data_IF_332252520247
#
_entry.id   IF_332252520247
#
_cell.length_a   1.000
_cell.length_b   1.000
_cell.length_c   1.000
_cell.angle_alpha   90.00
_cell.angle_beta   90.00
_cell.angle_gamma   90.00
#
_symmetry.space_group_name_H-M   'P 1'
#
loop_
_entity.id
_entity.type
_entity.pdbx_description
1 polymer ?
#
# COMPACT_ATOMS: atom_id res chain seq x y z
N UNK A 1 -32.46 -32.41 2.07
CA UNK A 1 -33.51 -33.49 2.12
C UNK A 1 -34.57 -33.44 2.25
N UNK A 2 -35.45 -33.44 2.35
CA UNK A 2 -36.98 -33.21 3.03
C UNK A 2 -37.38 -35.08 2.92
N UNK A 3 -38.56 -35.00 3.94
CA UNK A 3 -39.22 -36.27 4.18
C UNK A 3 -40.88 -35.61 3.86
N UNK A 4 -41.57 -36.94 3.55
CA UNK A 4 -43.27 -36.49 3.46
C UNK A 4 -43.43 -37.70 4.17
N UNK A 5 -45.23 -38.17 3.75
CA UNK A 5 -45.65 -38.68 4.07
C UNK A 5 -45.00 -40.55 3.27
N UNK A 6 -44.64 -40.17 1.95
CA UNK A 6 -43.93 -41.38 1.05
C UNK A 6 -42.50 -41.21 1.19
N UNK A 7 -42.28 -40.87 2.28
CA UNK A 7 -40.89 -41.07 2.55
C UNK A 7 -39.48 -39.87 2.34
N UNK A 8 -38.75 -40.08 2.63
CA UNK A 8 -37.64 -39.09 2.25
C UNK A 8 -36.74 -39.11 0.94
N UNK A 9 -37.11 -37.59 0.71
CA UNK A 9 -36.71 -37.52 -0.82
C UNK A 9 -35.35 -36.34 -0.88
N UNK A 10 -35.05 -36.99 -2.20
CA UNK A 10 -33.05 -36.74 -2.62
C UNK A 10 -33.58 -35.91 -3.50
N UNK A 11 -32.93 -34.50 -3.75
CA UNK A 11 -32.33 -34.44 -4.75
C UNK A 11 -30.48 -34.73 -5.01
N UNK A 12 -30.65 -35.21 -6.20
CA UNK A 12 -29.23 -36.09 -6.82
C UNK A 12 -29.33 -35.05 -8.12
N UNK A 13 -28.16 -34.24 -8.66
CA UNK A 13 -27.76 -33.12 -9.49
C UNK A 13 -26.11 -33.16 -9.55
N UNK A 14 -26.13 -33.50 -11.04
CA UNK A 14 -24.63 -33.99 -11.29
C UNK A 14 -24.17 -32.49 -11.77
N UNK A 15 -23.27 -31.71 -11.32
CA UNK A 15 -22.85 -30.50 -11.80
C UNK A 15 -21.06 -30.79 -12.29
N UNK A 16 -21.05 -30.68 -13.99
CA UNK A 16 -20.16 -30.55 -14.43
C UNK A 16 -18.95 -29.81 -14.20
N UNK A 17 -17.49 -30.38 -14.51
CA UNK A 17 -16.60 -29.08 -14.45
C UNK A 17 -17.05 -27.80 -15.10
N UNK A 18 -17.15 -27.86 -16.42
CA UNK A 18 -17.11 -26.60 -17.31
C UNK A 18 -18.90 -26.08 -16.47
N UNK A 19 -19.77 -26.70 -16.04
CA UNK A 19 -21.20 -25.70 -15.24
C UNK A 19 -20.08 -24.99 -14.43
N UNK A 20 -19.28 -25.72 -13.15
CA UNK A 20 -19.22 -25.01 -12.13
C UNK A 20 -18.44 -23.78 -12.24
N UNK A 21 -16.72 -23.74 -13.39
CA UNK A 21 -15.98 -22.82 -13.82
C UNK A 21 -17.42 -21.67 -14.76
N UNK A 22 -18.29 -22.17 -15.42
CA UNK A 22 -18.86 -20.89 -16.04
C UNK A 22 -19.82 -20.73 -14.56
N UNK A 23 -20.36 -20.99 -13.90
CA UNK A 23 -20.75 -20.47 -12.41
C UNK A 23 -19.90 -19.73 -11.70
N UNK A 24 -18.89 -19.56 -11.35
CA UNK A 24 -17.35 -18.72 -11.11
C UNK A 24 -16.88 -18.25 -11.99
N UNK A 25 -17.08 -17.65 -13.46
CA UNK A 25 -16.49 -17.10 -14.33
C UNK A 25 -16.00 -15.55 -13.55
N UNK A 26 -16.80 -15.18 -13.13
CA UNK A 26 -16.94 -13.56 -12.39
C UNK A 26 -15.86 -13.33 -11.27
N UNK A 27 -15.61 -14.53 -10.58
CA UNK A 27 -14.76 -14.25 -9.61
C UNK A 27 -13.78 -14.74 -10.19
N UNK A 28 -13.37 -15.53 -11.21
CA UNK A 28 -11.85 -16.42 -11.65
C UNK A 28 -11.65 -14.94 -12.40
N UNK A 29 -11.97 -14.06 -13.40
CA UNK A 29 -11.83 -12.65 -14.10
C UNK A 29 -11.02 -11.96 -13.13
N UNK A 30 -11.71 -11.85 -11.67
CA UNK A 30 -11.54 -11.21 -10.53
C UNK A 30 -9.94 -10.88 -10.23
N UNK A 31 -9.32 -12.12 -10.43
CA UNK A 31 -8.04 -12.45 -10.36
C UNK A 31 -7.05 -11.75 -11.22
N UNK A 32 -7.29 -11.26 -12.37
CA UNK A 32 -6.42 -11.63 -13.46
C UNK A 32 -5.37 -10.10 -13.24
N UNK A 33 -7.01 -9.17 -12.98
CA UNK A 33 -6.29 -7.42 -12.96
C UNK A 33 -4.83 -7.38 -11.31
N UNK A 34 -5.45 -8.21 -10.74
CA UNK A 34 -4.39 -7.84 -9.64
C UNK A 34 -3.07 -8.29 -9.82
N UNK A 35 -3.01 -9.51 -10.57
CA UNK A 35 -1.80 -10.44 -11.38
C UNK A 35 -0.66 -9.65 -12.15
N UNK A 36 -1.67 -9.02 -13.20
CA UNK A 36 -1.64 -7.85 -14.55
C UNK A 36 -0.79 -6.69 -13.63
N UNK A 37 -1.19 -5.97 -12.76
CA UNK A 37 -1.03 -4.91 -11.59
C UNK A 37 0.38 -5.26 -10.76
N UNK A 38 0.70 -6.42 -10.19
CA UNK A 38 1.65 -7.00 -9.67
C UNK A 38 3.24 -6.75 -10.46
N UNK A 39 2.59 -7.74 -11.85
CA UNK A 39 3.95 -7.68 -12.71
C UNK A 39 4.53 -6.01 -13.01
N UNK A 40 3.39 -4.93 -13.34
CA UNK A 40 3.39 -3.83 -13.73
C UNK A 40 4.63 -3.13 -12.47
N UNK A 41 4.12 -3.39 -11.43
CA UNK A 41 4.46 -2.70 -9.95
C UNK A 41 5.79 -3.08 -9.90
N UNK A 42 5.96 -4.33 -9.94
CA UNK A 42 7.47 -4.86 -9.52
C UNK A 42 8.65 -4.76 -10.58
N UNK A 43 8.10 -4.18 -12.01
CA UNK A 43 9.37 -3.43 -13.04
C UNK A 43 9.83 -4.45 -13.95
N UNK A 44 9.28 -5.95 -12.97
CA UNK A 44 10.17 -6.62 -13.81
C UNK A 44 9.50 -7.23 -14.95
N UNK A 45 10.02 -7.83 -16.07
CA UNK A 45 9.53 -8.87 -17.45
C UNK A 45 9.02 -10.07 -16.84
N UNK A 46 8.09 -10.57 -16.93
CA UNK A 46 7.29 -12.22 -16.44
C UNK A 46 7.91 -13.01 -16.33
N UNK A 47 8.85 -13.20 -17.10
CA UNK A 47 9.98 -14.41 -17.49
C UNK A 47 11.41 -13.87 -16.62
N UNK A 48 11.34 -12.95 -15.79
CA UNK A 48 12.35 -12.97 -14.71
C UNK A 48 11.82 -13.49 -13.43
N UNK A 49 10.36 -13.62 -13.12
CA UNK A 49 9.73 -14.09 -12.04
C UNK A 49 10.25 -15.74 -11.96
N UNK A 50 10.92 -16.01 -10.79
CA UNK A 50 11.07 -17.41 -10.56
C UNK A 50 10.38 -18.49 -10.74
N UNK A 51 9.52 -18.44 -10.00
CA UNK A 51 8.31 -19.25 -9.17
C UNK A 51 7.26 -18.52 -9.42
N UNK A 52 5.93 -19.28 -9.57
CA UNK A 52 4.70 -18.48 -8.90
C UNK A 52 3.94 -19.53 -8.23
N UNK A 53 3.61 -19.28 -6.75
CA UNK A 53 3.26 -20.04 -5.48
C UNK A 53 1.70 -19.65 -5.24
N UNK A 54 0.85 -20.87 -5.41
CA UNK A 54 -0.60 -20.66 -4.94
C UNK A 54 -0.61 -21.25 -3.58
N UNK A 55 -1.56 -20.20 -2.88
CA UNK A 55 -1.87 -20.34 -1.40
C UNK A 55 -3.44 -19.98 -1.62
N UNK A 56 -4.26 -20.35 -0.58
CA UNK A 56 -5.83 -20.71 -0.15
C UNK A 56 -6.18 -21.88 -0.87
N UNK A 57 -7.23 -22.39 -0.40
CA UNK A 57 -8.32 -23.34 -1.18
C UNK A 57 -8.64 -23.15 -2.18
N UNK A 58 -9.00 -22.10 -2.61
CA UNK A 58 -9.27 -21.89 -3.92
C UNK A 58 -8.47 -22.25 -5.09
N UNK A 59 -7.11 -21.97 -4.55
CA UNK A 59 -6.15 -22.46 -5.50
C UNK A 59 -5.67 -23.57 -6.09
N UNK A 60 -6.68 -24.55 -5.51
CA UNK A 60 -7.58 -25.99 -5.95
C UNK A 60 -7.58 -26.24 -7.09
N UNK A 61 -8.87 -25.07 -7.55
CA UNK A 61 -9.48 -25.15 -8.91
C UNK A 61 -8.71 -24.78 -9.91
N UNK A 62 -8.94 -26.07 -10.97
CA UNK A 62 -7.56 -26.01 -12.02
C UNK A 62 -7.83 -25.02 -12.71
N UNK A 63 -9.15 -23.88 -12.82
CA UNK A 63 -9.13 -22.60 -13.35
C UNK A 63 -7.95 -21.81 -13.52
N UNK A 64 -8.35 -21.83 -12.18
CA UNK A 64 -7.04 -20.90 -11.49
C UNK A 64 -6.19 -20.80 -12.09
N UNK A 65 -5.43 -22.25 -11.65
CA UNK A 65 -3.83 -22.81 -11.66
C UNK A 65 -3.93 -22.36 -13.51
N UNK A 66 -4.69 -22.54 -14.63
CA UNK A 66 -4.65 -22.21 -15.90
C UNK A 66 -4.82 -21.00 -16.07
N UNK A 67 -5.39 -19.98 -15.45
CA UNK A 67 -5.58 -18.20 -15.73
C UNK A 67 -3.63 -18.31 -15.09
N UNK A 68 -3.71 -18.32 -13.71
CA UNK A 68 -1.80 -18.26 -13.82
C UNK A 68 -1.01 -18.72 -14.51
N UNK A 69 -1.21 -19.87 -14.76
CA UNK A 69 -0.38 -20.49 -15.97
C UNK A 69 -0.27 -19.72 -17.25
N UNK A 70 -1.37 -19.05 -18.02
CA UNK A 70 -1.66 -18.20 -18.95
C UNK A 70 -0.72 -16.88 -18.62
N UNK A 71 -1.30 -16.35 -17.35
CA UNK A 71 -0.55 -14.77 -17.37
C UNK A 71 0.77 -15.15 -17.34
N UNK A 72 1.37 -16.09 -16.29
CA UNK A 72 2.95 -16.15 -15.89
C UNK A 72 3.90 -16.93 -16.95
N UNK A 73 2.87 -17.26 -18.01
CA UNK A 73 3.32 -18.29 -18.87
C UNK A 73 4.52 -19.39 -17.83
N UNK A 74 4.29 -19.97 -16.96
CA UNK A 74 5.16 -20.71 -16.01
C UNK A 74 3.73 -21.95 -15.10
N UNK A 75 4.21 -22.45 -15.28
CA UNK A 75 2.84 -24.23 -14.22
C UNK A 75 3.20 -23.33 -12.65
N UNK A 76 2.73 -23.06 -12.16
CA UNK A 76 2.24 -22.77 -10.61
C UNK A 76 2.99 -23.94 -9.72
N UNK A 77 3.58 -23.19 -9.19
CA UNK A 77 4.52 -24.45 -7.67
C UNK A 77 3.42 -25.06 -6.64
N UNK A 78 3.47 -26.16 -6.48
CA UNK A 78 2.25 -26.88 -5.87
C UNK A 78 2.95 -27.58 -4.50
N UNK A 79 4.17 -27.04 -4.13
CA UNK A 79 5.48 -27.78 -3.23
C UNK A 79 4.41 -27.63 -1.87
N UNK A 80 3.87 -26.55 -1.94
CA UNK A 80 3.44 -25.71 -0.42
C UNK A 80 1.82 -26.23 -0.28
N UNK A 81 1.31 -26.42 0.45
CA UNK A 81 0.19 -27.17 1.01
C UNK A 81 -0.44 -25.52 1.03
N UNK A 82 -1.93 -25.16 0.26
CA UNK A 82 -2.37 -24.24 0.04
C UNK A 82 -3.27 -23.93 0.97
N UNK A 83 -3.24 -24.71 1.83
CA UNK A 83 -5.11 -24.53 3.63
C UNK A 83 -4.19 -24.61 4.30
N UNK A 84 -2.09 -24.56 5.03
CA UNK A 84 -1.60 -24.49 5.75
C UNK A 84 -0.13 -23.68 5.56
N UNK A 85 0.04 -22.74 4.41
CA UNK A 85 0.86 -21.89 3.91
C UNK A 85 0.72 -20.67 5.44
N UNK A 86 -0.48 -20.13 5.25
CA UNK A 86 -0.23 -18.76 5.87
C UNK A 86 -0.26 -18.93 7.41
N UNK A 87 -0.53 -20.06 7.99
CA UNK A 87 -0.24 -20.48 9.76
C UNK A 87 1.40 -21.09 9.60
N UNK A 88 1.78 -21.63 9.00
CA UNK A 88 2.66 -21.83 8.90
C UNK A 88 4.50 -20.52 8.53
N UNK A 89 3.71 -19.63 7.61
CA UNK A 89 4.10 -18.49 7.61
C UNK A 89 4.13 -17.80 8.73
N UNK A 90 3.05 -17.66 9.57
CA UNK A 90 3.08 -16.87 10.67
C UNK A 90 3.74 -17.65 11.90
N UNK A 91 4.07 -18.90 12.01
CA UNK A 91 4.84 -19.50 12.80
C UNK A 91 6.07 -19.50 12.59
N UNK A 92 6.51 -19.49 11.56
CA UNK A 92 7.99 -19.08 11.21
C UNK A 92 8.08 -17.59 11.31
N UNK A 93 7.59 -16.61 11.33
CA UNK A 93 7.45 -14.98 11.53
C UNK A 93 7.67 -14.82 13.28
N UNK A 94 6.46 -16.14 13.48
CA UNK A 94 7.00 -15.89 15.19
C UNK A 94 8.48 -16.34 15.37
N UNK A 95 9.04 -17.55 14.87
CA UNK A 95 10.30 -17.78 15.49
C UNK A 95 11.66 -16.52 14.54
N UNK A 96 11.28 -16.61 13.92
CA UNK A 96 11.87 -15.04 13.74
C UNK A 96 11.93 -13.98 14.40
N UNK A 97 11.00 -13.31 15.04
CA UNK A 97 10.72 -12.49 15.91
C UNK A 97 11.21 -12.89 17.69
N UNK A 98 11.01 -14.02 17.97
CA UNK A 98 11.55 -14.66 19.14
C UNK A 98 13.06 -14.39 18.96
N UNK A 99 13.65 -14.45 17.84
CA UNK A 99 15.65 -14.96 17.95
C UNK A 99 15.46 -15.97 17.27
N UNK A 100 14.69 -17.33 17.17
CA UNK A 100 15.02 -18.52 17.09
C UNK A 100 15.69 -19.19 15.79
N UNK A 101 14.85 -18.13 14.25
CA UNK A 101 15.52 -17.91 12.69
C UNK A 101 15.74 -16.38 12.75
N UNK A 102 17.33 -16.97 12.72
CA UNK A 102 18.16 -15.85 11.96
C UNK A 102 18.53 -15.08 10.61
N UNK A 103 18.14 -16.63 10.13
CA UNK A 103 18.86 -16.98 8.88
C UNK A 103 17.00 -16.26 7.54
N UNK A 104 16.10 -15.78 7.92
CA UNK A 104 14.72 -15.65 7.16
C UNK A 104 14.71 -13.99 7.77
N UNK A 105 14.71 -13.18 6.56
CA UNK A 105 14.20 -12.18 6.42
C UNK A 105 13.34 -11.88 5.88
N UNK A 106 12.25 -11.24 6.38
CA UNK A 106 10.85 -10.86 5.45
C UNK A 106 11.22 -9.62 5.31
N UNK A 107 10.54 -9.14 4.64
CA UNK A 107 10.63 -7.72 4.19
C UNK A 107 9.46 -7.07 3.85
N UNK A 108 8.59 -6.10 4.17
CA UNK A 108 7.55 -5.48 3.62
C UNK A 108 7.36 -4.19 2.71
N UNK A 109 6.37 -3.59 2.14
CA UNK A 109 6.05 -2.34 1.56
C UNK A 109 5.02 -1.70 1.98
N UNK A 110 5.14 -0.36 1.76
CA UNK A 110 4.22 0.49 1.83
C UNK A 110 2.95 0.48 1.08
N UNK A 111 2.03 0.29 1.34
CA UNK A 111 0.52 0.37 0.58
C UNK A 111 0.59 1.02 -0.75
N UNK A 112 0.52 2.56 0.24
CA UNK A 112 0.35 3.73 -0.64
C UNK A 112 1.26 4.46 -0.12
N UNK A 113 1.61 5.63 -0.81
CA UNK A 113 2.91 6.97 -0.50
C UNK A 113 1.97 7.65 0.39
N UNK A 114 3.35 8.07 1.01
CA UNK A 114 3.19 8.88 2.16
C UNK A 114 4.10 10.25 2.10
N UNK A 115 3.61 11.43 2.59
CA UNK A 115 3.64 12.82 2.60
C UNK A 115 3.11 13.48 3.40
N UNK A 116 3.37 15.12 2.86
CA UNK A 116 3.41 15.92 3.41
C UNK A 116 2.23 17.15 3.18
N UNK A 117 1.75 18.14 2.71
CA UNK A 117 1.06 19.29 2.62
C UNK A 117 2.34 20.24 2.30
N UNK A 118 2.19 20.55 1.04
CA UNK A 118 2.87 21.94 0.36
C UNK A 118 2.34 22.55 0.13
N UNK A 119 2.98 23.97 -0.19
CA UNK A 119 2.36 25.15 -0.49
C UNK A 119 1.31 25.22 -1.50
N UNK A 120 0.08 25.79 -1.86
CA UNK A 120 -1.48 25.45 -2.63
C UNK A 120 -1.94 23.93 -2.33
N UNK A 121 -1.49 23.63 -1.31
CA UNK A 121 -2.38 22.31 -0.89
C UNK A 121 -2.34 21.20 -2.02
N UNK A 122 -0.51 21.04 -2.04
CA UNK A 122 0.08 20.29 -3.24
C UNK A 122 0.58 18.85 -1.62
N UNK A 123 0.72 17.35 -2.12
CA UNK A 123 0.96 16.75 -1.65
C UNK A 123 2.32 15.72 -2.15
N UNK A 124 3.22 16.72 -1.54
CA UNK A 124 4.64 16.44 -1.83
C UNK A 124 5.20 14.70 -1.28
N UNK A 125 5.44 13.83 -1.97
CA UNK A 125 5.41 12.77 -1.85
C UNK A 125 6.77 11.88 -0.98
N UNK A 126 6.99 12.10 0.53
CA UNK A 126 8.64 11.47 0.75
C UNK A 126 8.70 9.97 0.54
N UNK A 127 8.02 9.41 0.53
CA UNK A 127 7.96 7.40 0.88
C UNK A 127 6.99 7.18 -0.22
N UNK A 128 7.47 6.88 -1.52
CA UNK A 128 6.58 6.40 -2.39
C UNK A 128 5.76 5.22 -2.35
N UNK A 129 4.59 4.93 -2.79
CA UNK A 129 3.86 2.94 -2.63
C UNK A 129 5.37 2.15 -3.31
N UNK A 130 5.28 1.07 -2.46
CA UNK A 130 5.42 -0.18 -2.44
C UNK A 130 7.62 0.34 -1.96
N UNK A 131 7.40 0.89 -1.09
CA UNK A 131 8.68 1.28 -1.08
C UNK A 131 9.23 0.00 0.27
N UNK A 132 10.32 -0.26 0.64
CA UNK A 132 10.50 -1.67 1.18
C UNK A 132 10.90 -1.10 2.65
N UNK A 133 9.63 -1.69 3.43
CA UNK A 133 10.09 -1.29 4.92
C UNK A 133 11.04 -2.28 5.65
N UNK A 134 11.89 -1.86 6.94
CA UNK A 134 12.01 -0.58 7.26
C UNK A 134 12.55 0.73 6.56
N UNK A 135 12.46 1.98 6.35
CA UNK A 135 12.97 2.93 5.92
C UNK A 135 13.28 3.98 6.28
N UNK A 136 14.01 5.04 6.09
CA UNK A 136 13.81 6.71 6.57
C UNK A 136 14.28 7.65 5.53
N UNK A 137 13.80 8.59 5.13
CA UNK A 137 13.64 9.94 4.58
C UNK A 137 13.34 10.81 4.92
N UNK A 138 14.46 11.69 4.66
CA UNK A 138 14.46 13.33 4.99
C UNK A 138 14.52 14.51 3.82
N UNK A 139 13.76 15.33 4.27
CA UNK A 139 13.72 16.28 3.40
C UNK A 139 13.72 17.64 3.87
N UNK A 140 13.97 18.79 3.75
CA UNK A 140 14.22 20.19 4.02
C UNK A 140 13.60 21.06 3.24
N UNK A 141 12.13 21.58 3.95
CA UNK A 141 11.61 22.75 3.36
C UNK A 141 11.74 24.02 4.04
N UNK A 142 11.09 25.72 3.73
CA UNK A 142 11.15 26.59 4.40
C UNK A 142 9.76 27.14 4.49
N UNK A 143 9.53 28.16 5.26
CA UNK A 143 8.35 28.57 5.38
C UNK A 143 7.82 29.90 3.90
N UNK A 144 6.17 29.17 4.15
CA UNK A 144 6.07 30.24 3.06
C UNK A 144 5.41 31.55 2.80
N UNK A 145 5.59 32.15 4.27
CA UNK A 145 5.70 33.45 4.77
C UNK A 145 6.39 34.40 5.48
N UNK A 146 6.23 35.89 5.08
CA UNK A 146 7.39 36.27 5.62
C UNK A 146 7.04 36.15 7.35
N UNK A 147 8.09 36.31 8.60
CA UNK A 147 8.33 36.59 9.68
C UNK A 147 7.42 35.37 10.52
N UNK A 148 7.22 33.60 9.31
CA UNK A 148 6.29 32.45 9.75
C UNK A 148 7.29 32.07 11.20
N UNK A 149 6.36 32.25 12.40
CA UNK A 149 7.39 31.78 13.67
C UNK A 149 6.71 30.01 13.94
N UNK A 150 5.61 29.99 13.21
CA UNK A 150 4.75 27.99 13.38
C UNK A 150 5.01 27.25 11.76
N UNK A 151 5.30 26.16 11.82
CA UNK A 151 5.01 25.48 10.55
C UNK A 151 3.95 24.34 11.05
N UNK A 152 2.94 23.95 10.09
CA UNK A 152 2.03 22.78 10.59
C UNK A 152 2.25 21.72 9.96
N UNK A 153 2.73 20.93 10.48
CA UNK A 153 3.14 19.55 9.39
C UNK A 153 2.07 18.77 9.51
N UNK A 154 1.15 18.27 8.13
CA UNK A 154 0.28 17.45 7.40
C UNK A 154 0.66 16.55 7.13
N UNK A 155 0.10 15.41 7.45
CA UNK A 155 0.61 14.23 6.65
C UNK A 155 -0.22 13.02 6.72
N UNK A 156 0.01 12.95 5.14
CA UNK A 156 -0.65 12.62 4.39
C UNK A 156 -0.42 11.21 3.50
N UNK A 157 -1.52 9.90 3.56
CA UNK A 157 -1.38 8.57 2.43
C UNK A 157 -2.37 8.61 1.41
N UNK A 158 -1.79 8.31 0.26
CA UNK A 158 -2.00 8.26 -1.09
C UNK A 158 -1.80 8.83 -2.00
N UNK A 159 -1.93 8.64 -3.41
CA UNK A 159 -1.63 8.77 -4.99
C UNK A 159 -1.75 9.75 -5.52
N UNK A 160 -3.28 10.72 -4.91
CA UNK A 160 -3.13 12.19 -5.77
C UNK A 160 -2.09 12.98 -5.39
N UNK A 161 -2.32 13.97 -6.43
CA UNK A 161 -1.53 15.52 -6.36
C UNK A 161 -1.53 16.29 -5.39
N UNK A 162 -2.96 16.09 -4.96
CA UNK A 162 -3.34 16.89 -4.28
C UNK A 162 -4.33 16.41 -2.85
N UNK A 163 -3.37 17.15 -1.48
CA UNK A 163 -3.93 16.60 -0.04
C UNK A 163 -5.27 16.48 0.15
N UNK A 164 -6.34 17.47 -0.91
CA UNK A 164 -7.48 17.13 -0.39
C UNK A 164 -8.08 15.43 -1.28
N UNK A 165 -7.42 15.12 -1.86
CA UNK A 165 -7.95 14.05 -2.43
C UNK A 165 -7.29 12.59 -1.93
N UNK A 166 -6.76 13.15 -1.10
CA UNK A 166 -5.66 11.65 -0.58
C UNK A 166 -6.25 11.65 1.14
N UNK A 167 -6.16 10.82 1.88
CA UNK A 167 -6.56 10.42 3.79
C UNK A 167 -5.16 11.30 4.14
N UNK A 168 -5.64 12.24 5.22
CA UNK A 168 -5.05 12.77 6.20
C UNK A 168 -4.93 11.94 6.83
N UNK A 169 -3.62 11.69 7.98
CA UNK A 169 -3.13 10.49 9.06
C UNK A 169 -2.87 11.22 10.41
N UNK A 170 -2.36 12.15 10.26
CA UNK A 170 -2.16 13.06 11.33
C UNK A 170 -1.54 15.02 10.92
N UNK A 171 -1.52 15.65 12.22
CA UNK A 171 -1.00 17.08 11.99
C UNK A 171 -0.24 17.51 13.42
N UNK A 172 0.75 18.18 13.71
CA UNK A 172 1.72 18.81 14.32
C UNK A 172 2.26 20.27 14.06
N UNK A 173 2.46 20.55 15.18
CA UNK A 173 2.77 22.02 14.82
C UNK A 173 4.21 22.49 15.01
N UNK A 174 5.43 22.79 14.32
CA UNK A 174 6.35 23.26 14.78
C UNK A 174 6.67 24.76 15.04
N UNK A 175 6.93 25.13 16.04
CA UNK A 175 6.82 26.44 16.88
C UNK A 175 7.83 27.24 17.28
N UNK A 176 8.06 28.33 17.26
CA UNK A 176 9.54 29.05 17.71
C UNK A 176 10.64 29.07 16.54
N UNK A 177 10.19 28.92 15.61
CA UNK A 177 10.91 29.15 14.29
C UNK A 177 11.03 30.98 14.79
N UNK A 178 13.12 31.15 14.56
CA UNK A 178 13.18 32.93 14.59
C UNK A 178 12.37 33.60 13.07
N UNK A 179 11.60 34.52 13.41
CA UNK A 179 11.07 35.47 12.34
C UNK A 179 12.31 35.79 11.21
N UNK A 180 12.13 35.43 10.01
CA UNK A 180 12.99 35.78 8.49
C UNK A 180 12.17 35.64 7.58
N UNK A 181 12.32 36.48 6.50
CA UNK A 181 12.14 36.39 5.05
C UNK A 181 11.86 34.92 5.23
N UNK A 182 10.31 34.66 4.35
CA UNK A 182 10.28 33.18 3.27
C UNK A 182 10.87 32.33 2.92
N UNK A 183 11.19 31.64 2.50
CA UNK A 183 12.31 30.47 2.15
C UNK A 183 13.56 30.41 2.79
N UNK A 184 14.01 31.32 4.09
CA UNK A 184 15.42 31.27 4.30
C UNK A 184 15.20 30.53 6.06
N UNK A 185 14.16 30.11 6.83
CA UNK A 185 14.38 28.66 7.60
C UNK A 185 14.16 27.71 6.75
N UNK A 186 15.22 26.75 7.88
CA UNK A 186 15.26 25.46 7.21
C UNK A 186 14.69 24.72 8.43
N UNK A 187 13.49 23.62 7.64
CA UNK A 187 12.55 22.98 8.30
C UNK A 187 12.82 21.35 7.70
N UNK A 188 13.95 20.21 8.26
CA UNK A 188 13.94 18.98 8.33
C UNK A 188 12.65 18.34 8.35
N UNK A 189 11.91 18.02 7.95
CA UNK A 189 11.01 16.57 8.16
C UNK A 189 11.65 15.25 7.40
N UNK A 190 11.21 14.46 8.55
CA UNK A 190 12.16 13.05 8.79
C UNK A 190 10.59 12.20 8.57
N UNK A 191 11.08 11.07 7.79
CA UNK A 191 10.10 10.05 7.46
C UNK A 191 10.77 8.71 8.51
N UNK A 192 10.33 7.83 9.42
CA UNK A 192 11.11 6.56 9.58
C UNK A 192 10.15 5.91 10.10
N UNK A 193 9.91 4.95 9.35
CA UNK A 193 9.13 3.40 8.95
C UNK A 193 10.30 2.92 9.62
N UNK A 194 9.32 1.90 10.81
CA UNK A 194 9.73 0.71 11.72
C UNK A 194 9.50 -0.56 10.48
N UNK A 195 10.12 -2.01 10.57
CA UNK A 195 9.72 -3.10 10.65
C UNK A 195 7.96 -3.45 10.28
N UNK A 196 7.43 -2.81 11.46
CA UNK A 196 5.91 -3.26 11.83
C UNK A 196 5.08 -1.99 10.74
N UNK A 197 5.69 -1.20 10.37
CA UNK A 197 5.14 -0.44 9.43
C UNK A 197 4.67 0.99 10.39
N UNK A 198 5.14 1.08 11.60
CA UNK A 198 4.91 2.50 12.20
C UNK A 198 5.47 3.13 12.10
N UNK A 199 4.90 4.49 11.75
CA UNK A 199 5.30 6.34 10.94
C UNK A 199 6.05 6.88 11.91
N UNK A 200 7.02 7.46 11.72
CA UNK A 200 7.58 8.38 13.10
C UNK A 200 7.66 9.43 11.92
N UNK A 201 7.49 10.71 11.68
CA UNK A 201 7.42 11.90 11.09
C UNK A 201 7.46 12.84 12.41
N UNK A 202 9.04 13.11 12.42
CA UNK A 202 10.18 14.33 12.78
C UNK A 202 10.20 15.88 12.17
N UNK A 203 9.51 17.16 12.89
CA UNK A 203 10.35 18.22 11.86
C UNK A 203 11.01 19.19 12.76
N UNK A 204 12.35 19.42 11.89
CA UNK A 204 13.36 19.82 13.29
C UNK A 204 14.12 21.11 12.47
N UNK A 205 13.57 22.33 13.11
CA UNK A 205 14.32 23.68 12.59
C UNK A 205 15.61 23.28 12.45
N UNK A 206 16.61 23.56 11.96
CA UNK A 206 18.18 23.23 11.55
C UNK A 206 18.86 24.39 12.52
N UNK A 207 17.90 25.79 12.80
CA UNK A 207 19.03 26.70 13.13
C UNK A 207 18.42 26.74 14.57
N UNK A 208 17.49 26.43 15.44
CA UNK A 208 17.30 26.28 16.82
C UNK A 208 17.42 25.24 17.29
N UNK A 209 17.58 23.77 16.21
CA UNK A 209 17.62 22.67 17.36
C UNK A 209 16.06 22.08 17.00
N UNK A 210 15.28 22.83 17.88
CA UNK A 210 13.85 22.81 17.95
C UNK A 210 13.31 21.62 17.27
N UNK A 211 12.46 20.85 17.84
CA UNK A 211 12.16 19.53 17.07
C UNK A 211 10.98 19.30 17.52
N UNK A 212 10.04 18.40 16.50
CA UNK A 212 8.52 18.27 17.29
C UNK A 212 7.94 16.98 16.13
N UNK A 213 7.55 15.96 16.75
CA UNK A 213 7.75 14.39 16.04
C UNK A 213 6.03 14.56 16.34
N UNK A 214 5.54 13.29 15.95
CA UNK A 214 4.00 12.43 16.33
C UNK A 214 4.36 10.71 15.06
N UNK A 215 4.35 10.36 15.85
CA UNK A 215 3.82 8.96 16.08
C UNK A 215 2.51 8.31 15.23
N UNK A 216 2.43 7.75 14.10
CA UNK A 216 1.21 7.29 13.23
C UNK A 216 0.80 6.13 12.29
N UNK A 217 0.20 4.92 13.06
CA UNK A 217 0.18 3.74 12.65
C UNK A 217 -0.41 4.11 11.22
N UNK A 218 0.81 3.05 10.11
CA UNK A 218 1.00 3.45 8.71
C UNK A 218 -0.29 2.62 7.65
N UNK A 219 -0.85 1.95 8.65
CA UNK A 219 -2.59 1.01 7.98
C UNK A 219 -3.50 2.42 8.00
N UNK A 220 -3.36 3.24 8.88
CA UNK A 220 -4.45 3.81 9.29
C UNK A 220 -5.68 3.70 9.07
N UNK A 221 -6.21 2.07 9.03
CA UNK A 221 -7.42 1.74 9.49
C UNK A 221 -7.67 1.44 7.71
N UNK A 222 -7.06 1.58 6.83
CA UNK A 222 -7.70 1.54 5.51
C UNK A 222 -7.74 -0.16 5.10
N UNK A 223 -8.96 -0.55 4.39
CA UNK A 223 -9.17 -2.07 3.87
C UNK A 223 -8.44 -1.73 2.73
N UNK A 224 -7.90 -2.81 2.30
CA UNK A 224 -7.71 -3.48 1.16
C UNK A 224 -7.90 -2.82 -0.15
N UNK A 225 -9.97 -2.51 0.11
CA UNK A 225 -10.56 -2.22 -0.67
C UNK A 225 -10.05 -0.52 -0.94
N UNK A 226 -10.23 0.28 -0.24
CA UNK A 226 -9.80 1.72 0.07
C UNK A 226 -8.64 1.86 -0.08
N UNK A 227 -7.36 0.78 -0.29
CA UNK A 227 -6.68 0.97 -1.01
C UNK A 227 -6.67 1.02 -2.55
N UNK A 228 -7.09 0.11 -3.17
CA UNK A 228 -7.34 -0.26 -4.25
C UNK A 228 -7.87 0.60 -5.33
N UNK A 229 -9.33 1.23 -4.12
CA UNK A 229 -9.90 2.31 -5.14
C UNK A 229 -8.95 3.83 -4.96
N UNK A 230 -8.55 3.91 -4.06
CA UNK A 230 -7.60 5.06 -3.83
C UNK A 230 -6.34 5.10 -5.03
N UNK A 231 -5.83 3.75 -5.84
CA UNK A 231 -4.81 3.62 -6.53
C UNK A 231 -5.90 3.70 -7.97
N UNK A 232 -7.07 2.82 -8.31
CA UNK A 232 -7.99 3.60 -9.39
C UNK A 232 -8.41 4.72 -9.66
N UNK A 233 -8.75 5.74 -8.53
CA UNK A 233 -9.05 6.93 -8.62
C UNK A 233 -7.42 7.62 -9.22
N UNK A 234 -6.09 7.62 -8.74
CA UNK A 234 -5.35 8.50 -8.90
C UNK A 234 -4.79 7.74 -10.65
N UNK A 235 -4.90 6.78 -10.95
CA UNK A 235 -4.43 6.52 -12.03
C UNK A 235 -6.06 7.17 -12.84
N UNK A 236 -6.98 7.07 -13.19
CA UNK A 236 -8.22 7.79 -13.71
C UNK A 236 -8.40 9.36 -14.20
N UNK A 237 -7.40 10.13 -12.43
CA UNK A 237 -7.71 11.50 -12.59
C UNK A 237 -5.88 12.03 -12.99
N UNK A 238 -5.11 11.01 -13.34
CA UNK A 238 -3.74 11.37 -13.65
C UNK A 238 -3.71 12.88 -14.36
N UNK A 239 -4.52 12.85 -15.78
CA UNK A 239 -4.19 14.03 -16.41
C UNK A 239 -4.63 14.96 -15.75
N UNK A 240 -5.95 15.00 -14.78
CA UNK A 240 -6.33 16.50 -14.28
C UNK A 240 -5.35 16.79 -13.49
N UNK A 241 -5.25 15.99 -12.23
CA UNK A 241 -4.17 15.86 -11.21
C UNK A 241 -3.11 16.76 -11.67
N UNK A 242 -2.06 16.27 -12.81
CA UNK A 242 -0.76 17.36 -13.61
C UNK A 242 -1.46 18.12 -13.92
N UNK A 243 -2.35 18.86 -14.47
CA UNK A 243 -2.98 20.15 -14.68
C UNK A 243 -3.29 20.83 -14.01
N UNK A 244 -3.95 20.60 -12.57
CA UNK A 244 -4.12 21.24 -11.15
C UNK A 244 -2.66 21.35 -10.56
N UNK A 245 -1.77 20.51 -10.17
CA UNK A 245 -0.54 21.01 -10.02
C UNK A 245 0.29 22.13 -10.27
N UNK A 246 0.21 22.07 -12.14
CA UNK A 246 0.84 23.08 -13.04
C UNK A 246 0.40 24.24 -12.67
N UNK A 247 -0.87 24.66 -12.63
CA UNK A 247 -1.41 25.69 -12.19
C UNK A 247 -0.95 26.28 -10.82
N UNK A 248 -0.82 25.09 -9.72
CA UNK A 248 -0.44 25.92 -8.73
C UNK A 248 0.70 26.01 -8.21
N UNK A 249 1.43 25.53 -9.23
CA UNK A 249 3.44 25.51 -9.05
C UNK A 249 3.18 27.38 -10.01
N UNK A 250 2.54 27.69 -10.89
CA UNK A 250 2.15 28.54 -11.77
C UNK A 250 1.99 29.90 -10.60
N UNK A 251 1.21 29.79 -10.09
CA UNK A 251 0.44 30.69 -9.28
C UNK A 251 1.77 31.18 -7.66
N UNK A 252 2.78 29.92 -7.48
CA UNK A 252 3.65 29.75 -6.14
C UNK A 252 4.74 30.42 -6.17
#
# INVERSE_FOLDING_TARGET
MTADASGPKHFIYKVTRAKLEALCDEFLKRTIKPCENCIKDSGLPKEKIDEVILVGGMSRMPKVQEIVKNIFGKTPNKSVNPDEAVAIGAAIQGGVLKGDMKDLLLLDVTPLSLGIETLGGVMTKMIPRNTTIPTKKSQVYSTAADHQTTVSIRVFQGEREMVADNKLLGQFDLSGIPPAPRGVPQIEVTFDIDANGIVHVNAKDKATGKDHSVTIQSSGGLSKTEIDDMIKKAEQFKEEDAKRREMVDLKN
#
